data_IF_556252549662
#
_entry.id   IF_556252549662
#
_cell.length_a   1.000
_cell.length_b   1.000
_cell.length_c   1.000
_cell.angle_alpha   90.00
_cell.angle_beta   90.00
_cell.angle_gamma   90.00
#
_symmetry.space_group_name_H-M   'P 1'
#
loop_
_entity.id
_entity.type
_entity.pdbx_description
1 polymer ?
#
# COMPACT_ATOMS: atom_id res chain seq x y z
N UNK A 1 -46.93 0.62 -78.19
CA UNK A 1 -47.08 1.05 -76.31
C UNK A 1 -45.57 0.44 -75.34
N UNK A 2 -44.53 0.73 -75.70
CA UNK A 2 -43.63 -0.70 -74.95
C UNK A 2 -42.14 -0.11 -74.53
N UNK A 3 -42.45 1.47 -74.09
CA UNK A 3 -41.03 2.15 -73.14
C UNK A 3 -41.69 2.28 -72.24
N UNK A 4 -42.73 2.79 -71.41
CA UNK A 4 -43.05 2.98 -70.31
C UNK A 4 -42.64 1.71 -69.05
N UNK A 5 -42.79 0.50 -69.44
CA UNK A 5 -42.67 -0.43 -68.04
C UNK A 5 -41.15 -0.97 -68.11
N UNK A 6 -40.12 -0.35 -69.21
CA UNK A 6 -38.75 -0.65 -68.50
C UNK A 6 -37.94 0.51 -67.23
N UNK A 7 -38.86 1.43 -67.68
CA UNK A 7 -38.05 2.47 -66.69
C UNK A 7 -38.52 2.06 -65.29
N UNK A 8 -39.71 1.78 -65.02
CA UNK A 8 -40.08 1.63 -63.73
C UNK A 8 -39.66 0.50 -62.68
N UNK A 9 -38.90 -0.53 -63.55
CA UNK A 9 -38.21 -2.04 -62.76
C UNK A 9 -36.89 -1.63 -62.64
N UNK A 10 -36.26 -0.75 -63.21
CA UNK A 10 -35.18 -0.10 -63.02
C UNK A 10 -34.53 0.96 -61.98
N UNK A 11 -35.75 1.38 -61.48
CA UNK A 11 -35.85 2.90 -60.95
C UNK A 11 -36.14 2.00 -59.24
N UNK A 12 -36.84 0.45 -59.20
CA UNK A 12 -37.28 0.30 -58.34
C UNK A 12 -36.01 -0.70 -57.75
N UNK A 13 -35.37 -1.50 -59.01
CA UNK A 13 -34.07 -2.21 -58.54
C UNK A 13 -32.69 -1.13 -57.61
N UNK A 14 -32.59 0.05 -58.35
CA UNK A 14 -31.49 0.76 -57.87
C UNK A 14 -32.28 1.33 -56.50
N UNK A 15 -33.14 1.61 -55.68
CA UNK A 15 -33.72 1.85 -54.68
C UNK A 15 -33.47 0.78 -53.29
N UNK A 16 -34.02 -0.10 -54.32
CA UNK A 16 -33.79 -1.29 -53.24
C UNK A 16 -32.14 -1.90 -53.25
N UNK A 17 -31.16 -1.28 -53.35
CA UNK A 17 -29.77 -1.74 -53.37
C UNK A 17 -29.13 -0.42 -52.63
N UNK A 18 -30.01 0.34 -52.58
CA UNK A 18 -29.01 1.77 -52.06
C UNK A 18 -29.55 1.52 -50.75
N UNK A 19 -30.79 0.58 -50.09
CA UNK A 19 -31.33 0.65 -48.73
C UNK A 19 -30.68 -0.32 -48.28
N UNK A 20 -30.24 -1.47 -48.77
CA UNK A 20 -29.39 -2.82 -48.05
C UNK A 20 -27.65 -2.04 -47.75
N UNK A 21 -27.43 -1.02 -48.21
CA UNK A 21 -26.03 -0.42 -47.97
C UNK A 21 -26.07 0.01 -46.88
N UNK A 22 -26.88 0.60 -46.18
CA UNK A 22 -27.60 1.37 -44.59
C UNK A 22 -27.10 0.75 -43.94
N UNK A 23 -27.33 -0.60 -43.75
CA UNK A 23 -27.29 -1.83 -42.65
C UNK A 23 -25.68 -1.88 -41.92
N UNK A 24 -25.09 -1.85 -42.71
CA UNK A 24 -23.07 -2.49 -43.01
C UNK A 24 -22.08 -1.33 -42.15
N UNK A 25 -22.80 -0.20 -41.68
CA UNK A 25 -22.13 0.60 -40.52
C UNK A 25 -22.76 0.79 -39.50
N UNK A 26 -22.68 -0.57 -38.77
CA UNK A 26 -22.25 -0.67 -37.69
C UNK A 26 -20.78 -0.76 -36.94
N UNK A 27 -20.36 0.50 -37.03
CA UNK A 27 -19.18 1.17 -36.87
C UNK A 27 -19.26 0.63 -35.22
N UNK A 28 -17.98 -0.67 -35.07
CA UNK A 28 -17.87 -1.50 -34.22
C UNK A 28 -16.75 -0.60 -33.66
N UNK A 29 -17.03 0.51 -32.79
CA UNK A 29 -15.93 1.14 -32.06
C UNK A 29 -15.30 -0.07 -31.58
N UNK A 30 -14.39 -1.20 -32.09
CA UNK A 30 -13.55 -1.41 -30.86
C UNK A 30 -13.29 -1.05 -29.48
N UNK A 31 -14.40 -1.49 -28.67
CA UNK A 31 -14.48 -1.21 -27.06
C UNK A 31 -12.66 -1.38 -26.77
N UNK A 32 -11.34 -1.30 -27.22
CA UNK A 32 -10.71 -1.29 -26.33
C UNK A 32 -11.07 -2.56 -25.06
N UNK A 33 -10.93 -3.57 -25.58
CA UNK A 33 -11.36 -4.84 -24.27
C UNK A 33 -10.84 -4.21 -22.63
N UNK A 34 -12.26 -3.83 -22.28
CA UNK A 34 -12.25 -3.08 -20.95
C UNK A 34 -12.13 -4.26 -20.19
N UNK A 35 -10.89 -4.23 -18.87
CA UNK A 35 -10.51 -4.96 -18.15
C UNK A 35 -11.75 -5.49 -17.25
N UNK A 36 -11.85 -6.64 -16.77
CA UNK A 36 -12.48 -6.85 -15.96
C UNK A 36 -11.84 -7.58 -14.68
N UNK A 37 -12.79 -7.30 -13.53
CA UNK A 37 -12.09 -7.90 -12.36
C UNK A 37 -11.34 -8.67 -12.28
N UNK A 38 -11.37 -9.64 -12.80
CA UNK A 38 -10.27 -10.81 -13.24
C UNK A 38 -9.49 -10.99 -14.32
N UNK A 39 -9.16 -10.05 -15.29
CA UNK A 39 -9.03 -9.99 -16.85
C UNK A 39 -8.07 -8.88 -16.85
N UNK A 40 -7.23 -8.50 -17.68
CA UNK A 40 -6.44 -7.12 -18.20
C UNK A 40 -5.17 -6.69 -17.53
N UNK A 41 -4.60 -5.85 -17.83
CA UNK A 41 -3.41 -5.39 -16.94
C UNK A 41 -3.56 -3.94 -16.09
N UNK A 42 -3.02 -3.62 -15.07
CA UNK A 42 -3.26 -2.51 -14.64
C UNK A 42 -1.90 -2.00 -13.72
N UNK A 43 -1.72 -1.14 -13.79
CA UNK A 43 -0.35 -0.33 -12.81
C UNK A 43 -0.99 0.71 -11.71
N UNK A 44 -0.10 0.18 -10.74
CA UNK A 44 -0.69 0.40 -9.29
C UNK A 44 0.93 1.33 -9.07
N UNK A 45 0.75 2.02 -8.04
CA UNK A 45 2.16 2.85 -7.07
C UNK A 45 1.90 2.07 -5.60
N UNK A 46 2.39 1.80 -5.44
CA UNK A 46 2.57 1.17 -3.99
C UNK A 46 3.95 1.69 -2.68
N UNK A 47 3.23 2.24 -1.95
CA UNK A 47 4.90 2.38 -0.72
C UNK A 47 5.61 1.73 -0.28
N UNK A 48 6.94 1.75 -0.62
CA UNK A 48 8.32 0.76 -0.73
C UNK A 48 7.83 -0.01 0.79
N UNK A 49 7.68 0.53 1.79
CA UNK A 49 7.28 0.03 2.77
C UNK A 49 6.70 -1.11 3.03
N UNK A 50 5.62 -1.40 1.74
CA UNK A 50 4.61 -2.44 2.04
C UNK A 50 5.30 -3.52 0.85
N UNK A 51 6.45 -3.32 0.21
CA UNK A 51 6.73 -4.49 -1.00
C UNK A 51 6.90 -5.98 -0.53
N UNK A 52 7.26 -6.34 0.20
CA UNK A 52 6.96 -7.64 0.55
C UNK A 52 5.86 -8.23 0.77
N UNK A 53 4.58 -7.61 1.39
CA UNK A 53 3.36 -8.75 1.72
C UNK A 53 2.70 -7.79 -0.18
N UNK A 54 2.82 -6.61 -0.59
CA UNK A 54 2.18 -6.52 -1.73
C UNK A 54 2.21 -7.44 -2.66
N UNK A 55 4.03 -7.85 -3.25
CA UNK A 55 4.34 -8.76 -3.42
C UNK A 55 2.86 -9.97 -3.50
N UNK A 56 3.20 -10.59 -2.56
CA UNK A 56 2.43 -11.96 -1.88
C UNK A 56 1.21 -11.94 -2.04
N UNK A 57 0.55 -10.76 -2.10
CA UNK A 57 -0.69 -10.16 -2.58
C UNK A 57 -1.13 -10.53 -4.27
N UNK A 58 -0.54 -9.68 -4.86
CA UNK A 58 -0.40 -9.78 -6.30
C UNK A 58 0.09 -11.23 -6.53
N UNK A 59 1.28 -12.05 -6.19
CA UNK A 59 1.01 -13.27 -6.59
C UNK A 59 -0.09 -14.20 -6.34
N UNK A 60 -0.63 -14.19 -5.56
CA UNK A 60 -1.68 -15.00 -5.14
C UNK A 60 -2.71 -14.76 -5.80
N UNK A 61 -3.12 -13.35 -6.27
CA UNK A 61 -4.02 -12.81 -6.72
C UNK A 61 -3.80 -12.72 -8.09
N UNK A 62 -3.07 -12.88 -9.04
CA UNK A 62 -2.32 -13.57 -10.99
C UNK A 62 -2.80 -15.21 -10.59
N UNK A 63 -2.60 -15.43 -9.77
CA UNK A 63 -2.05 -17.13 -9.51
C UNK A 63 -4.18 -17.70 -9.71
N UNK A 64 -5.20 -16.78 -8.98
CA UNK A 64 -6.35 -17.17 -8.81
C UNK A 64 -6.53 -16.60 -10.25
N UNK A 65 -6.41 -15.74 -11.13
CA UNK A 65 -6.25 -14.99 -12.33
C UNK A 65 -5.50 -14.92 -13.51
N UNK A 66 -5.38 -16.11 -14.17
CA UNK A 66 -4.36 -16.37 -14.85
C UNK A 66 -4.28 -15.11 -15.80
N UNK A 67 -5.65 -14.50 -16.64
CA UNK A 67 -5.37 -13.84 -17.35
C UNK A 67 -4.92 -12.35 -16.70
N UNK A 68 -5.10 -12.30 -15.44
CA UNK A 68 -5.01 -10.72 -14.58
C UNK A 68 -3.19 -10.67 -14.46
N UNK A 69 -2.99 -9.21 -14.77
CA UNK A 69 -1.60 -8.59 -14.33
C UNK A 69 -1.39 -7.37 -13.91
N UNK A 70 -0.95 -7.85 -12.59
CA UNK A 70 -0.73 -6.18 -11.85
C UNK A 70 0.75 -5.78 -11.99
N UNK A 71 1.23 -5.07 -12.34
CA UNK A 71 2.23 -4.15 -12.34
C UNK A 71 2.58 -3.11 -11.09
N UNK A 72 3.28 -3.70 -10.39
CA UNK A 72 3.09 -2.39 -9.08
C UNK A 72 4.69 -1.75 -8.91
N UNK A 73 5.04 -0.82 -9.25
CA UNK A 73 5.83 0.47 -8.92
C UNK A 73 6.01 0.85 -7.42
N UNK A 74 7.13 0.05 -6.67
CA UNK A 74 7.62 0.49 -5.10
C UNK A 74 8.32 1.50 -5.54
N UNK A 75 7.99 2.99 -4.45
CA UNK A 75 8.31 4.22 -4.67
C UNK A 75 7.71 5.22 -3.16
N UNK A 76 8.26 5.87 -2.54
CA UNK A 76 8.07 6.84 -1.60
C UNK A 76 6.60 7.52 -1.93
N UNK A 77 5.92 7.50 -0.55
CA UNK A 77 4.68 7.57 -0.55
C UNK A 77 4.16 8.59 -1.15
N UNK A 78 4.73 9.72 -1.21
CA UNK A 78 3.99 11.34 -1.93
C UNK A 78 4.47 11.11 -3.32
N UNK A 79 5.15 10.29 -3.59
CA UNK A 79 5.38 9.38 -5.47
C UNK A 79 4.33 9.14 -5.80
N UNK A 80 3.79 8.25 -5.05
CA UNK A 80 2.35 7.60 -5.06
C UNK A 80 1.51 8.44 -5.02
N UNK A 81 0.80 9.51 -4.59
CA UNK A 81 -0.21 10.30 -4.79
C UNK A 81 0.11 11.65 -5.96
N UNK A 82 1.78 11.30 -6.57
CA UNK A 82 1.55 11.99 -7.57
C UNK A 82 1.05 11.20 -8.61
N UNK A 83 1.59 10.05 -8.59
CA UNK A 83 0.85 9.10 -9.72
C UNK A 83 -0.21 8.75 -9.62
N UNK A 84 -0.98 9.07 -8.85
CA UNK A 84 -2.64 8.92 -8.74
C UNK A 84 -3.11 9.84 -9.36
N UNK A 85 -2.72 11.32 -10.22
CA UNK A 85 -2.90 11.67 -10.75
C UNK A 85 -2.75 11.76 -12.09
N UNK A 86 -1.96 10.68 -12.53
CA UNK A 86 -1.84 10.12 -13.78
C UNK A 86 -2.66 9.28 -14.51
N UNK A 87 -2.97 9.36 -15.82
CA UNK A 87 -4.11 8.11 -16.26
C UNK A 87 -3.87 6.67 -16.01
N UNK A 88 -2.08 6.49 -16.61
CA UNK A 88 -1.61 5.20 -16.73
C UNK A 88 -1.61 4.27 -14.85
N UNK A 89 -1.86 5.65 -14.23
CA UNK A 89 -1.77 4.55 -12.28
C UNK A 89 -3.52 5.18 -12.44
N UNK A 90 -3.85 4.17 -12.03
CA UNK A 90 -5.64 3.48 -11.36
C UNK A 90 -5.84 3.08 -9.79
N UNK A 91 -4.77 2.47 -9.32
CA UNK A 91 -4.63 2.23 -8.05
C UNK A 91 -3.54 2.64 -7.13
N UNK A 92 -3.31 3.26 -6.09
CA UNK A 92 -2.38 3.73 -5.02
C UNK A 92 -2.54 3.00 -3.73
N UNK A 93 -1.81 2.20 -3.16
CA UNK A 93 -1.71 1.23 -2.07
C UNK A 93 -0.33 2.48 -0.69
N UNK A 94 -0.57 2.91 0.19
CA UNK A 94 -0.29 4.08 1.08
C UNK A 94 -0.74 4.27 2.81
N UNK A 95 -0.23 4.80 3.28
CA UNK A 95 -0.53 4.57 4.54
C UNK A 95 -1.61 5.70 5.21
N UNK A 96 -2.18 6.15 4.23
CA UNK A 96 -3.90 7.53 4.68
C UNK A 96 -4.44 7.01 3.53
N UNK A 97 -5.77 7.34 3.74
CA UNK A 97 -6.37 8.02 2.73
C UNK A 97 -6.27 9.09 2.17
N UNK A 98 -8.14 9.53 1.28
CA UNK A 98 -7.61 11.14 0.97
C UNK A 98 -7.74 11.81 1.89
N UNK A 99 -6.90 13.35 1.84
CA UNK A 99 -7.37 14.29 2.34
C UNK A 99 -8.84 15.26 1.89
N UNK A 100 -9.61 15.69 2.69
CA UNK A 100 -10.85 16.35 2.13
C UNK A 100 -10.27 17.39 0.60
N UNK A 101 -9.49 18.05 0.68
CA UNK A 101 -8.87 19.12 -0.28
C UNK A 101 -8.71 17.98 -1.30
N UNK A 102 -7.61 16.94 -1.33
CA UNK A 102 -7.81 15.64 -2.30
C UNK A 102 -8.77 15.14 -3.04
N UNK A 103 -9.94 14.78 -2.07
CA UNK A 103 -11.19 14.34 -2.70
C UNK A 103 -12.26 15.44 -3.53
N UNK A 104 -12.22 16.68 -3.33
CA UNK A 104 -12.58 18.03 -3.42
C UNK A 104 -12.10 18.11 -5.41
N UNK A 105 -10.81 17.99 -5.00
CA UNK A 105 -9.62 18.04 -6.47
C UNK A 105 -10.19 16.86 -7.02
N UNK A 106 -10.23 15.66 -6.91
CA UNK A 106 -10.59 14.52 -7.71
C UNK A 106 -12.32 14.88 -8.20
N UNK A 107 -13.12 15.17 -7.36
CA UNK A 107 -14.30 15.54 -7.91
C UNK A 107 -14.16 16.71 -8.65
N UNK A 108 -13.81 17.47 -8.73
CA UNK A 108 -14.01 18.83 -9.40
C UNK A 108 -13.45 18.08 -10.94
N UNK A 109 -11.90 17.82 -10.80
CA UNK A 109 -11.64 17.21 -12.12
C UNK A 109 -11.84 16.05 -12.85
N UNK A 110 -12.39 15.03 -11.93
CA UNK A 110 -13.14 13.34 -12.86
C UNK A 110 -14.45 13.52 -12.72
N UNK A 111 -15.05 14.32 -11.86
CA UNK A 111 -16.73 14.74 -11.77
C UNK A 111 -17.07 13.08 -11.07
N UNK A 112 -15.98 12.43 -10.14
CA UNK A 112 -16.16 11.44 -9.16
C UNK A 112 -14.87 11.53 -8.12
N UNK A 113 -15.57 11.07 -7.07
CA UNK A 113 -14.12 10.67 -5.92
C UNK A 113 -13.34 9.30 -6.16
N UNK A 114 -12.42 9.27 -6.22
CA UNK A 114 -11.97 7.78 -6.24
C UNK A 114 -12.05 7.14 -4.70
N UNK A 115 -12.23 5.39 -4.79
CA UNK A 115 -13.12 5.03 -3.53
C UNK A 115 -11.71 4.55 -3.03
N UNK A 116 -11.46 4.42 -1.49
CA UNK A 116 -10.71 3.89 -0.77
C UNK A 116 -10.87 3.27 0.44
N UNK A 117 -9.98 2.20 1.15
CA UNK A 117 -10.72 1.79 2.56
C UNK A 117 -9.10 1.14 2.51
N UNK A 118 -9.06 0.96 3.98
CA UNK A 118 -8.70 0.40 5.25
C UNK A 118 -8.46 -0.82 5.10
N UNK A 119 -7.09 -1.54 4.35
CA UNK A 119 -7.20 -2.97 4.41
C UNK A 119 -6.28 -3.62 5.60
N UNK A 120 -5.57 -2.90 6.09
CA UNK A 120 -4.54 -3.88 7.28
C UNK A 120 -4.40 -2.31 8.04
N UNK A 121 -3.65 -2.41 10.00
CA UNK A 121 -2.79 -1.56 10.30
C UNK A 121 -1.32 -2.39 10.31
N UNK A 122 -0.73 -1.67 9.93
CA UNK A 122 0.57 -1.78 9.70
C UNK A 122 1.59 -0.87 11.44
N UNK A 123 2.46 -1.52 11.68
CA UNK A 123 3.61 -0.59 12.30
C UNK A 123 4.92 -0.27 12.08
N UNK A 124 5.56 0.83 12.39
CA UNK A 124 7.12 1.23 12.16
C UNK A 124 7.87 0.47 13.68
N UNK A 125 8.23 -0.65 12.73
CA UNK A 125 9.16 -1.25 14.01
C UNK A 125 10.35 -0.23 13.99
N UNK A 126 11.20 -0.38 15.20
CA UNK A 126 12.70 -0.02 15.79
C UNK A 126 13.73 -1.17 15.77
N UNK A 127 14.38 -1.06 14.91
CA UNK A 127 15.19 -2.35 14.67
C UNK A 127 16.70 -1.59 15.34
N UNK A 128 17.49 -2.41 15.78
CA UNK A 128 18.67 -2.23 16.31
C UNK A 128 19.66 -3.76 16.31
N UNK A 129 21.13 -3.22 15.91
CA UNK A 129 22.25 -3.90 15.59
C UNK A 129 21.87 -4.93 17.07
N UNK A 130 22.47 -6.26 16.64
CA UNK A 130 22.54 -7.49 18.28
C UNK A 130 22.92 -7.29 18.91
N UNK A 131 24.21 -6.68 18.85
CA UNK A 131 25.15 -6.50 19.82
C UNK A 131 24.88 -5.09 20.76
N UNK A 132 23.55 -4.37 20.71
CA UNK A 132 23.17 -3.52 21.00
C UNK A 132 22.79 -3.88 22.66
N UNK A 133 23.30 -3.46 24.16
CA UNK A 133 22.90 -3.76 25.00
C UNK A 133 21.39 -3.69 25.43
N UNK A 134 20.82 -2.37 25.09
CA UNK A 134 19.51 -2.28 25.59
C UNK A 134 18.65 -2.10 24.25
N UNK A 135 17.28 -2.74 25.07
CA UNK A 135 16.35 -2.77 23.52
C UNK A 135 14.85 -2.63 24.09
N UNK A 136 14.99 -1.75 25.39
CA UNK A 136 13.52 -0.63 25.67
C UNK A 136 13.86 0.74 25.12
N UNK A 137 13.19 0.90 24.37
CA UNK A 137 12.94 2.30 24.22
C UNK A 137 11.48 3.55 24.52
N UNK A 138 11.42 4.01 25.56
CA UNK A 138 9.81 4.83 25.71
C UNK A 138 9.76 5.93 24.15
N UNK A 139 8.63 5.95 23.97
CA UNK A 139 8.42 7.45 22.83
C UNK A 139 9.28 8.53 23.40
N UNK A 140 9.21 8.91 24.47
CA UNK A 140 10.20 10.28 24.84
C UNK A 140 11.70 10.31 24.60
N UNK A 141 12.15 8.86 25.00
CA UNK A 141 13.51 8.61 24.41
C UNK A 141 13.77 8.98 23.03
N UNK A 142 12.74 8.23 21.51
CA UNK A 142 12.68 7.92 20.49
C UNK A 142 12.54 9.37 19.72
N UNK A 143 11.79 10.17 20.80
CA UNK A 143 11.51 11.43 20.17
C UNK A 143 12.59 12.52 20.33
N UNK A 144 13.37 12.02 21.21
CA UNK A 144 14.59 12.97 22.05
C UNK A 144 15.81 12.81 21.05
N UNK A 145 15.69 11.33 20.41
CA UNK A 145 17.03 10.97 19.17
C UNK A 145 16.75 11.85 18.05
N UNK A 146 15.31 11.50 17.56
CA UNK A 146 14.64 12.10 16.19
C UNK A 146 15.28 13.88 16.34
N UNK A 147 15.13 14.04 17.53
CA UNK A 147 14.68 15.81 17.29
C UNK A 147 16.41 16.38 17.54
N UNK A 148 17.31 15.56 18.30
CA UNK A 148 18.51 15.66 18.71
C UNK A 148 18.88 16.43 20.09
N UNK A 149 17.28 16.62 20.88
CA UNK A 149 17.29 17.11 21.87
C UNK A 149 18.34 16.35 23.43
N UNK A 150 18.03 14.95 23.32
CA UNK A 150 19.19 14.23 23.87
C UNK A 150 20.43 14.19 23.58
N UNK A 151 21.36 14.28 24.89
CA UNK A 151 23.02 14.50 24.89
C UNK A 151 23.35 12.76 24.12
N UNK A 152 22.72 11.89 24.14
CA UNK A 152 22.40 10.44 23.19
C UNK A 152 23.69 10.82 22.37
N UNK A 153 24.30 9.76 21.77
CA UNK A 153 25.29 9.43 20.34
C UNK A 153 24.28 8.59 19.16
N UNK A 154 23.29 8.03 19.71
CA UNK A 154 22.48 7.03 18.99
C UNK A 154 21.82 7.89 18.04
N UNK A 155 21.87 7.37 16.48
CA UNK A 155 21.38 7.48 15.20
C UNK A 155 19.92 7.33 15.01
N UNK A 156 19.79 7.56 14.20
CA UNK A 156 18.26 6.87 13.85
C UNK A 156 18.91 7.03 11.79
N UNK A 157 17.98 5.68 11.35
CA UNK A 157 18.24 5.47 9.94
C UNK A 157 16.21 5.34 9.41
N UNK A 158 16.50 6.09 8.34
CA UNK A 158 15.39 5.82 7.64
C UNK A 158 15.45 5.65 6.22
N UNK A 159 14.26 4.87 5.47
CA UNK A 159 14.29 4.95 4.03
C UNK A 159 13.94 5.70 3.24
N UNK A 160 14.34 6.57 3.33
CA UNK A 160 14.26 8.07 2.90
C UNK A 160 14.28 9.18 3.80
N UNK A 161 14.80 10.55 3.45
CA UNK A 161 15.03 11.80 4.30
C UNK A 161 13.51 12.51 4.33
N UNK A 162 12.71 12.68 2.66
CA UNK A 162 11.79 12.74 2.24
C UNK A 162 10.71 12.13 1.90
N UNK A 163 9.46 12.26 1.91
CA UNK A 163 8.28 11.84 0.52
C UNK A 163 8.18 10.57 1.28
N UNK A 164 8.88 9.51 2.63
CA UNK A 164 8.44 8.50 2.78
C UNK A 164 7.16 8.19 3.55
N UNK A 165 6.47 7.29 4.24
CA UNK A 165 5.43 7.47 4.44
C UNK A 165 5.88 6.96 6.40
N UNK A 166 7.21 6.46 6.58
CA UNK A 166 7.94 6.12 7.80
C UNK A 166 8.42 7.26 8.09
N UNK A 167 8.76 8.46 7.21
CA UNK A 167 9.17 9.87 7.90
C UNK A 167 8.51 10.92 8.41
N UNK A 168 7.51 11.21 6.98
CA UNK A 168 6.01 11.46 7.47
C UNK A 168 5.31 11.35 8.88
N UNK A 169 5.04 9.55 9.23
CA UNK A 169 4.48 9.42 10.59
C UNK A 169 5.61 9.62 12.00
N UNK A 170 6.73 9.78 11.68
CA UNK A 170 7.81 10.74 12.48
C UNK A 170 7.38 11.57 12.64
N UNK A 171 7.60 13.02 11.58
CA UNK A 171 7.40 13.96 11.80
C UNK A 171 6.17 14.44 12.18
N UNK A 172 4.89 13.95 11.93
CA UNK A 172 3.31 14.35 11.90
C UNK A 172 3.19 13.80 13.53
N UNK A 173 3.38 12.32 13.84
CA UNK A 173 3.19 11.60 15.10
C UNK A 173 3.84 11.58 16.30
N UNK A 174 5.46 11.90 16.08
CA UNK A 174 6.70 11.33 17.21
C UNK A 174 6.48 12.83 17.55
N UNK A 175 6.95 13.70 16.47
CA UNK A 175 7.37 14.92 16.34
C UNK A 175 6.47 16.30 16.60
N UNK A 176 5.31 15.78 16.31
CA UNK A 176 4.29 17.05 15.96
C UNK A 176 4.40 18.02 15.41
N UNK A 177 5.14 17.51 13.84
CA UNK A 177 5.11 18.38 12.90
C UNK A 177 6.57 19.37 13.16
N UNK A 178 7.50 18.75 13.91
CA UNK A 178 8.72 19.71 13.72
C UNK A 178 9.63 18.59 12.95
N UNK A 179 10.90 19.43 12.63
CA UNK A 179 11.67 18.58 11.55
C UNK A 179 12.26 17.30 12.03
N UNK A 180 12.64 16.33 11.45
CA UNK A 180 14.13 15.53 11.88
C UNK A 180 15.27 16.12 12.27
N UNK A 181 16.39 15.91 13.31
CA UNK A 181 17.68 16.63 13.82
C UNK A 181 18.55 16.12 12.26
N UNK A 182 18.96 17.01 11.63
CA UNK A 182 19.47 16.80 10.42
C UNK A 182 21.40 16.01 10.56
N UNK A 183 21.42 16.15 12.27
CA UNK A 183 22.89 15.59 12.65
C UNK A 183 22.83 14.17 13.53
N UNK A 184 21.29 14.41 13.86
CA UNK A 184 21.17 12.63 14.53
C UNK A 184 20.29 11.64 13.33
N UNK A 185 19.77 12.22 12.02
CA UNK A 185 18.76 11.59 11.28
C UNK A 185 19.54 11.20 9.85
N UNK A 186 19.84 10.22 9.26
CA UNK A 186 19.91 10.04 7.96
C UNK A 186 19.06 9.24 7.52
N UNK A 187 19.40 8.81 6.06
CA UNK A 187 18.66 7.93 5.39
C UNK A 187 19.46 6.64 4.30
N UNK A 188 18.94 5.60 4.33
CA UNK A 188 19.20 5.10 2.93
C UNK A 188 17.99 4.62 1.79
N UNK A 189 18.55 3.87 0.56
CA UNK A 189 17.77 3.86 -0.21
C UNK A 189 17.09 2.88 0.30
N UNK A 190 15.65 2.64 0.97
CA UNK A 190 15.38 2.15 0.75
C UNK A 190 15.31 0.95 2.56
N UNK A 191 14.04 0.14 2.79
CA UNK A 191 13.92 -0.50 3.69
C UNK A 191 14.29 -1.51 4.19
N UNK A 192 14.98 -2.15 2.72
CA UNK A 192 16.25 -3.98 3.16
C UNK A 192 17.87 -2.67 3.45
N UNK A 193 18.12 -1.72 2.92
CA UNK A 193 19.21 -1.02 3.50
C UNK A 193 19.27 -0.70 4.28
N UNK A 194 18.15 -0.17 4.64
CA UNK A 194 18.11 -0.08 6.33
C UNK A 194 18.36 -0.83 6.99
N UNK A 195 17.99 -2.17 6.57
CA UNK A 195 18.04 -3.05 7.92
C UNK A 195 19.50 -3.75 7.62
N UNK A 196 20.13 -3.73 6.29
CA UNK A 196 21.85 -4.07 6.01
C UNK A 196 22.48 -3.23 6.96
N UNK A 197 22.55 -1.99 6.76
CA UNK A 197 23.38 -0.65 7.49
C UNK A 197 23.23 -1.20 8.95
N UNK A 198 21.60 -1.13 9.55
CA UNK A 198 22.00 -1.53 11.06
C UNK A 198 22.48 -2.74 11.50
N UNK A 199 22.22 -3.76 10.18
CA UNK A 199 23.15 -5.24 10.68
C UNK A 199 24.47 -4.82 10.73
N UNK A 200 25.35 -3.68 10.53
CA UNK A 200 26.79 -3.69 10.52
C UNK A 200 27.32 -2.23 11.34
N UNK A 201 26.25 -1.60 11.72
CA UNK A 201 26.86 -0.32 12.74
C UNK A 201 25.55 -0.89 14.22
N UNK A 202 26.36 -0.48 15.22
CA UNK A 202 26.21 -0.37 16.03
C UNK A 202 25.83 0.83 16.89
N UNK A 203 24.97 1.23 17.97
CA UNK A 203 24.52 2.62 17.82
C UNK A 203 23.59 3.38 16.97
N UNK A 204 22.85 3.08 16.12
CA UNK A 204 21.93 3.32 14.99
C UNK A 204 20.71 2.15 15.33
N UNK A 205 19.74 3.23 15.53
CA UNK A 205 18.00 2.71 15.13
C UNK A 205 17.78 2.86 13.94
N UNK A 206 17.34 1.88 13.43
CA UNK A 206 16.60 1.61 11.98
C UNK A 206 15.24 1.39 11.92
N UNK A 207 14.17 2.08 11.44
CA UNK A 207 12.99 2.70 11.49
C UNK A 207 12.54 1.51 9.72
N UNK A 208 11.56 0.64 9.39
CA UNK A 208 10.74 0.15 8.93
C UNK A 208 9.72 -0.28 9.17
N UNK A 209 9.10 -0.63 7.97
CA UNK A 209 7.63 -1.33 8.00
C UNK A 209 7.82 -2.95 8.76
N UNK A 210 6.98 -2.94 9.48
CA UNK A 210 6.66 -4.44 9.69
C UNK A 210 6.75 -5.63 9.30
N UNK A 211 6.07 -5.17 8.14
CA UNK A 211 6.12 -6.36 6.95
C UNK A 211 7.55 -6.79 6.20
N UNK A 212 8.85 -6.08 6.62
CA UNK A 212 10.08 -6.55 5.87
C UNK A 212 10.76 -7.38 6.91
N UNK A 213 10.39 -7.13 8.54
CA UNK A 213 10.96 -8.16 9.47
C UNK A 213 10.17 -8.96 9.94
N UNK A 214 8.74 -9.06 9.66
CA UNK A 214 7.93 -9.75 10.56
C UNK A 214 7.31 -10.86 10.13
N UNK A 215 7.20 -11.55 8.50
CA UNK A 215 6.92 -12.50 8.65
C UNK A 215 7.52 -13.80 8.29
N UNK A 216 7.25 -14.77 9.23
CA UNK A 216 8.54 -16.06 9.61
C UNK A 216 7.99 -17.24 8.26
N UNK A 217 7.15 -16.83 7.31
CA UNK A 217 7.52 -17.62 6.29
C UNK A 217 8.00 -16.68 5.11
N UNK A 218 8.20 -15.54 5.09
CA UNK A 218 9.51 -14.90 3.93
C UNK A 218 10.70 -15.55 4.79
N UNK A 219 11.77 -16.28 3.61
CA UNK A 219 13.16 -16.50 4.46
C UNK A 219 13.91 -15.37 4.28
N UNK A 220 13.44 -14.43 3.74
CA UNK A 220 14.54 -12.98 3.52
C UNK A 220 13.99 -12.17 4.80
N UNK A 221 12.77 -12.09 5.42
CA UNK A 221 12.45 -11.51 6.89
C UNK A 221 13.34 -12.50 7.73
N UNK A 222 12.97 -13.82 7.77
CA UNK A 222 13.74 -14.59 8.57
C UNK A 222 15.03 -14.17 8.83
N UNK A 223 15.89 -14.47 7.49
CA UNK A 223 17.50 -13.56 7.33
C UNK A 223 17.64 -12.81 8.15
N UNK A 224 16.64 -11.39 7.84
CA UNK A 224 16.89 -10.27 8.58
C UNK A 224 16.99 -10.33 10.10
N UNK A 225 16.28 -11.12 11.24
CA UNK A 225 15.71 -11.09 12.30
C UNK A 225 17.21 -12.03 12.92
N UNK A 226 17.91 -12.79 12.02
CA UNK A 226 19.34 -13.37 12.40
C UNK A 226 20.47 -11.89 12.71
N UNK A 227 20.04 -11.29 11.51
CA UNK A 227 21.35 -9.93 11.64
C UNK A 227 20.70 -8.54 12.25
N UNK A 228 19.73 -8.39 12.65
CA UNK A 228 18.99 -7.75 13.45
C UNK A 228 18.13 -7.58 14.90
N UNK A 229 17.63 -6.82 15.76
CA UNK A 229 16.99 -7.23 16.75
C UNK A 229 16.00 -6.20 16.60
N UNK A 230 14.77 -6.74 17.00
CA UNK A 230 13.70 -5.36 17.34
C UNK A 230 13.72 -5.47 18.56
N UNK A 231 13.71 -3.87 18.44
CA UNK A 231 13.27 -3.18 19.95
C UNK A 231 12.11 -3.32 20.88
N UNK A 232 11.96 -3.27 22.08
CA UNK A 232 10.63 -2.90 22.62
C UNK A 232 10.79 -1.40 23.02
N UNK A 233 9.51 -1.05 22.59
CA UNK A 233 8.63 0.54 22.81
C UNK A 233 7.53 0.57 24.02
N UNK A 234 7.60 1.29 25.01
CA UNK A 234 6.95 1.49 26.04
C UNK A 234 5.30 1.93 25.33
N UNK A 235 4.33 0.90 26.02
CA UNK A 235 3.31 0.63 25.24
C UNK A 235 2.35 2.23 25.49
N UNK A 236 1.29 2.44 24.97
CA UNK A 236 0.59 3.35 24.96
C UNK A 236 -0.50 2.84 25.97
N UNK A 237 -0.40 1.79 26.64
CA UNK A 237 -1.48 0.79 27.55
C UNK A 237 -0.96 1.11 29.16
N UNK A 238 -2.15 1.15 30.12
CA UNK A 238 -1.87 2.14 31.82
C UNK A 238 -0.61 1.23 32.13
N UNK A 239 -0.21 -0.20 31.87
CA UNK A 239 1.03 -1.08 32.17
C UNK A 239 1.94 -0.21 32.06
N UNK A 240 2.58 0.51 31.19
CA UNK A 240 3.46 1.10 30.27
C UNK A 240 4.56 0.19 30.15
N UNK A 241 4.21 -1.24 29.72
CA UNK A 241 4.72 -2.64 29.73
C UNK A 241 6.01 -1.89 28.51
N UNK A 242 7.07 -2.81 27.82
CA UNK A 242 8.01 -2.74 26.91
C UNK A 242 7.41 -3.71 26.13
N UNK A 243 6.80 -3.44 24.68
CA UNK A 243 6.33 -4.39 24.00
C UNK A 243 6.65 -4.16 22.63
N UNK A 244 6.91 -5.37 21.21
CA UNK A 244 7.34 -5.38 20.07
C UNK A 244 5.82 -4.92 19.36
N UNK A 245 6.23 -4.70 17.94
CA UNK A 245 5.21 -4.76 17.07
C UNK A 245 4.60 -5.77 16.80
N UNK A 246 4.23 -6.93 17.64
CA UNK A 246 3.87 -8.19 17.19
C UNK A 246 2.12 -7.91 16.86
N UNK A 247 1.47 -8.70 15.85
CA UNK A 247 -0.25 -8.37 15.35
C UNK A 247 -0.84 -8.48 16.76
N UNK A 248 -0.72 -9.32 17.97
CA UNK A 248 -2.00 -8.54 18.51
C UNK A 248 -1.78 -7.17 19.21
N UNK A 249 -0.33 -6.83 19.64
CA UNK A 249 -0.55 -5.43 20.08
C UNK A 249 -0.42 -4.10 18.71
N UNK A 250 -0.09 -4.37 17.43
CA UNK A 250 -0.91 -3.50 16.22
C UNK A 250 -2.44 -3.81 16.53
N UNK A 251 -3.08 -4.41 16.45
CA UNK A 251 -4.34 -4.56 16.38
C UNK A 251 -5.51 -3.97 17.57
N UNK A 252 -4.78 -4.39 18.74
CA UNK A 252 -5.50 -3.44 20.13
C UNK A 252 -4.88 -2.19 19.80
N UNK A 253 -3.72 -1.47 19.11
CA UNK A 253 -3.13 -0.43 18.99
C UNK A 253 -2.78 0.05 20.78
N UNK A 254 -1.93 -1.07 20.66
CA UNK A 254 -1.20 -0.82 22.40
C UNK A 254 0.46 -0.44 22.05
N UNK A 255 1.20 -1.03 20.74
CA UNK A 255 2.12 -0.31 19.95
C UNK A 255 1.88 0.77 19.66
N UNK A 256 3.08 1.89 20.08
CA UNK A 256 2.61 3.15 19.56
C UNK A 256 2.75 3.76 18.28
N UNK A 257 3.26 3.18 17.51
CA UNK A 257 3.51 3.33 15.80
C UNK A 257 2.75 2.32 14.94
N UNK A 258 1.67 2.58 15.28
CA UNK A 258 0.67 1.89 14.37
C UNK A 258 -0.20 2.86 13.37
N UNK A 259 0.48 2.21 12.27
CA UNK A 259 -0.52 3.01 11.24
C UNK A 259 -1.41 2.49 10.11
N UNK A 260 -1.93 2.94 9.34
CA UNK A 260 -3.02 2.39 8.55
C UNK A 260 -1.91 2.28 7.04
N UNK A 261 -2.80 1.13 6.69
CA UNK A 261 -2.66 0.87 4.91
C UNK A 261 -3.56 0.62 4.57
N UNK A 262 -3.95 1.57 3.57
CA UNK A 262 -4.96 1.70 2.69
C UNK A 262 -4.72 1.36 0.90
N UNK A 263 -5.63 1.30 0.09
CA UNK A 263 -5.87 1.68 -1.60
C UNK A 263 -6.55 2.70 -1.57
N UNK A 264 -6.02 3.19 -3.00
CA UNK A 264 -7.03 4.49 -3.45
C UNK A 264 -7.10 4.03 -4.87
N UNK A 265 -7.96 3.90 -5.02
CA UNK A 265 -8.88 3.25 -6.69
C UNK A 265 -9.47 4.59 -7.42
N UNK A 266 -9.16 4.92 -8.11
CA UNK A 266 -9.67 6.12 -9.43
C UNK A 266 -10.33 5.19 -10.79
N UNK A 267 -11.11 3.78 -10.03
CA UNK A 267 -12.28 3.44 -11.27
C UNK A 267 -13.74 3.69 -10.63
N UNK A 268 -14.06 4.16 -11.55
CA UNK A 268 -15.59 4.21 -11.59
C UNK A 268 -16.13 3.44 -12.62
N UNK A 269 -16.04 2.00 -12.95
CA UNK A 269 -16.64 0.82 -13.10
C UNK A 269 -16.02 -0.39 -12.46
N UNK A 270 -16.46 -1.27 -13.14
CA UNK A 270 -15.43 -3.09 -12.57
C UNK A 270 -14.45 -3.59 -13.15
N UNK A 271 -13.66 -2.72 -12.47
CA UNK A 271 -12.32 -3.32 -13.70
C UNK A 271 -11.37 -3.95 -12.69
N UNK A 272 -10.25 -4.03 -13.32
CA UNK A 272 -8.91 -5.37 -12.39
C UNK A 272 -8.35 -4.54 -11.56
N UNK A 273 -8.73 -3.22 -11.06
CA UNK A 273 -8.33 -2.42 -9.90
C UNK A 273 -9.46 -2.88 -8.57
N UNK A 274 -10.88 -2.27 -8.97
CA UNK A 274 -11.56 -3.10 -8.59
C UNK A 274 -11.77 -4.34 -7.81
N UNK A 275 -11.39 -5.28 -8.56
CA UNK A 275 -11.00 -6.82 -8.59
C UNK A 275 -10.22 -7.20 -7.69
N UNK A 276 -8.80 -6.48 -7.22
CA UNK A 276 -7.68 -6.66 -6.51
C UNK A 276 -8.00 -5.73 -5.44
N UNK A 277 -8.58 -4.55 -5.22
CA UNK A 277 -8.98 -3.61 -3.85
C UNK A 277 -9.97 -4.72 -3.46
N UNK A 278 -11.00 -5.38 -3.80
CA UNK A 278 -11.84 -6.07 -3.51
C UNK A 278 -11.16 -8.03 -2.98
N UNK A 279 -10.39 -8.12 -3.78
CA UNK A 279 -9.29 -9.41 -3.13
C UNK A 279 -8.65 -8.90 -2.00
N UNK A 280 -7.90 -7.58 -1.64
CA UNK A 280 -7.21 -6.98 -0.42
C UNK A 280 -8.33 -7.12 1.32
N UNK A 281 -9.63 -6.58 0.73
CA UNK A 281 -10.33 -6.77 1.68
C UNK A 281 -11.28 -7.89 2.10
N UNK A 282 -10.92 -8.80 1.21
CA UNK A 282 -11.58 -10.13 1.68
C UNK A 282 -10.83 -11.50 2.24
N UNK A 283 -11.23 -12.34 2.81
CA UNK A 283 -10.44 -13.11 3.33
C UNK A 283 -9.53 -13.79 2.89
N UNK A 284 -9.14 -14.19 1.71
CA UNK A 284 -7.97 -14.45 1.28
C UNK A 284 -6.63 -13.07 1.69
N UNK A 285 -7.09 -11.83 0.73
CA UNK A 285 -6.12 -11.36 0.98
C UNK A 285 -5.59 -10.59 2.77
N UNK A 286 -7.33 -10.39 3.26
CA UNK A 286 -6.87 -10.48 4.76
C UNK A 286 -6.05 -11.77 5.48
N UNK A 287 -6.10 -12.80 4.92
CA UNK A 287 -5.00 -14.04 5.34
C UNK A 287 -3.43 -13.91 4.97
N UNK A 288 -3.22 -12.72 4.15
CA UNK A 288 -2.12 -12.78 3.57
C UNK A 288 -1.59 -11.60 4.63
N UNK A 289 -2.48 -10.45 5.21
CA UNK A 289 -1.92 -9.63 5.81
C UNK A 289 -1.75 -10.16 7.38
N UNK A 290 -2.13 -11.13 7.39
CA UNK A 290 -1.74 -11.94 8.69
C UNK A 290 -0.57 -12.36 8.82
N UNK A 291 -0.71 -13.00 7.66
CA UNK A 291 0.95 -13.83 7.69
C UNK A 291 2.18 -12.86 7.90
N UNK A 292 2.33 -11.64 6.97
CA UNK A 292 2.62 -10.70 7.20
C UNK A 292 3.02 -10.16 7.98
N UNK A 293 2.04 -10.32 9.71
CA UNK A 293 2.19 -9.65 10.56
C UNK A 293 1.60 -8.22 11.08
N UNK A 294 0.87 -8.44 9.68
CA UNK A 294 0.25 -6.87 9.92
C UNK A 294 -1.28 -7.51 10.46
N UNK A 295 -1.65 -6.49 10.94
CA UNK A 295 -3.59 -6.45 11.53
C UNK A 295 -4.63 -6.44 10.73
N UNK A 296 -5.18 -7.19 9.96
CA UNK A 296 -6.02 -7.28 8.98
C UNK A 296 -7.48 -6.60 9.16
N UNK A 297 -7.60 -5.49 8.50
CA UNK A 297 -8.33 -4.59 8.99
C UNK A 297 -10.30 -5.08 9.10
N UNK A 298 -10.58 -6.26 8.91
CA UNK A 298 -11.43 -7.60 8.94
C UNK A 298 -11.23 -8.50 10.02
N UNK A 299 -10.08 -8.33 10.93
CA UNK A 299 -10.14 -9.09 11.90
C UNK A 299 -11.18 -9.43 13.07
N UNK A 300 -11.57 -10.78 13.41
CA UNK A 300 -12.57 -10.86 14.33
C UNK A 300 -11.43 -11.50 15.39
N UNK A 301 -11.24 -10.51 15.92
CA UNK A 301 -10.11 -10.92 17.46
C UNK A 301 -11.10 -11.83 18.72
N UNK A 302 -10.58 -12.93 18.43
CA UNK A 302 -11.14 -13.91 19.44
C UNK A 302 -10.24 -13.52 20.57
N UNK A 303 -10.48 -12.94 21.51
CA UNK A 303 -9.59 -12.87 23.00
C UNK A 303 -10.00 -14.30 23.97
N UNK A 304 -9.10 -15.62 23.53
CA UNK A 304 -9.42 -16.16 24.79
C UNK A 304 -8.48 -15.74 26.04
N UNK A 305 -9.17 -15.67 27.30
CA UNK A 305 -8.46 -15.96 28.64
C UNK A 305 -8.17 -17.08 28.66
N UNK A 306 -6.77 -17.19 28.61
CA UNK A 306 -6.25 -18.57 29.55
C UNK A 306 -6.86 -18.68 30.75
N UNK A 307 -8.00 -19.41 31.26
CA UNK A 307 -7.67 -19.84 32.53
C UNK A 307 -6.88 -20.71 32.91
N UNK A 308 -5.45 -20.45 33.31
CA UNK A 308 -4.92 -21.38 33.99
C UNK A 308 -5.72 -22.27 35.23
N UNK A 309 -6.19 -23.07 35.30
CA UNK A 309 -6.88 -23.85 36.11
C UNK A 309 -4.84 -24.67 36.58
#
# INVERSE_FOLDING_TARGET
MTRLHSIKSSVSAAFLLTLLGVFTSCNQNKRTDSDTPSTGTIHISVDESFKPVIDSQIQVFEALNPNAKIIADYKPEAECFKDLIKDSTRMIIVTRGLSPDEERYYKDSLSYSPTWSRVAYDAIAVIENREMKDSLYSMDEIRGILSGSTGDKTLAVFDGLKETSTVRFAVDSILGGKPLAPEKVFAEDGSKEVIDYVSTHTGVLGFVGVSWIGNPEDTTALSFLTKVRIASIQCTCPEQSYIKPYQANIALKRYPMVRGLYYILKENYSGLGTGFGAFLAHDRGQKIFSRAYLAPAKMNLMIRSANND
#
